data_IF_838362652313
#
_entry.id   IF_838362652313
#
_cell.length_a   1.000
_cell.length_b   1.000
_cell.length_c   1.000
_cell.angle_alpha   90.00
_cell.angle_beta   90.00
_cell.angle_gamma   90.00
#
_symmetry.space_group_name_H-M   'P 1'
#
loop_
_entity.id
_entity.type
_entity.pdbx_description
1 polymer ?
#
# COMPACT_ATOMS: atom_id res chain seq x y z
N UNK A 1 -2.93 3.76 -13.64
CA UNK A 1 -2.53 4.27 -12.25
C UNK A 1 -3.66 4.01 -10.73
N UNK A 2 -3.33 3.57 -10.20
CA UNK A 2 -4.01 3.56 -8.87
C UNK A 2 -4.35 5.49 -8.43
N UNK A 3 -5.41 5.16 -8.00
CA UNK A 3 -5.87 7.06 -7.79
C UNK A 3 -5.32 7.10 -6.38
N UNK A 4 -4.42 8.16 -6.35
CA UNK A 4 -3.60 8.86 -4.93
C UNK A 4 -4.52 8.85 -4.01
N UNK A 5 -5.96 9.88 -4.62
CA UNK A 5 -6.74 10.67 -4.04
C UNK A 5 -7.50 9.69 -3.22
N UNK A 6 -8.03 8.51 -3.62
CA UNK A 6 -8.52 7.20 -3.35
C UNK A 6 -7.69 6.72 -2.08
N UNK A 7 -6.66 6.37 -2.50
CA UNK A 7 -5.63 4.91 -1.63
C UNK A 7 -5.30 6.57 -0.73
N UNK A 8 -5.36 7.84 -0.62
CA UNK A 8 -4.98 8.22 0.69
C UNK A 8 -6.23 8.58 1.61
N UNK A 9 -7.46 8.84 1.23
CA UNK A 9 -8.89 8.95 1.44
C UNK A 9 -8.96 7.57 2.46
N UNK A 10 -8.65 6.29 1.78
CA UNK A 10 -8.84 5.27 2.76
C UNK A 10 -7.85 4.40 4.02
N UNK A 11 -6.26 4.83 3.40
CA UNK A 11 -5.20 4.65 3.98
C UNK A 11 -4.57 5.74 5.30
N UNK A 12 -5.30 6.63 5.09
CA UNK A 12 -4.71 7.89 6.19
C UNK A 12 -6.12 8.42 6.37
N UNK A 13 -7.02 8.75 6.43
CA UNK A 13 -7.94 9.60 6.58
C UNK A 13 -8.74 8.87 7.11
N UNK A 14 -9.43 7.76 6.21
CA UNK A 14 -10.40 6.60 7.19
C UNK A 14 -9.67 6.08 8.50
N UNK A 15 -8.70 5.84 8.62
CA UNK A 15 -7.85 5.33 9.85
C UNK A 15 -8.07 6.19 10.67
N UNK A 16 -7.55 7.81 10.52
CA UNK A 16 -7.39 8.21 11.64
C UNK A 16 -9.32 8.84 12.29
N UNK A 17 -9.85 8.63 11.54
CA UNK A 17 -10.83 8.88 11.87
C UNK A 17 -11.98 7.62 12.42
N UNK A 18 -11.53 6.78 11.94
CA UNK A 18 -11.70 5.21 12.76
C UNK A 18 -11.02 5.35 14.25
N UNK A 19 -9.76 5.88 14.58
CA UNK A 19 -9.32 5.90 15.82
C UNK A 19 -10.15 7.16 16.75
N UNK A 20 -10.17 8.05 16.17
CA UNK A 20 -11.43 8.71 16.33
C UNK A 20 -12.49 8.74 17.28
N UNK A 21 -12.74 7.97 16.90
CA UNK A 21 -14.58 6.98 16.79
C UNK A 21 -14.13 6.26 17.82
N UNK A 22 -13.22 4.84 17.75
CA UNK A 22 -12.38 4.45 18.77
C UNK A 22 -12.36 4.98 20.51
N UNK A 23 -11.56 6.17 20.04
CA UNK A 23 -11.26 6.67 21.54
C UNK A 23 -12.64 7.99 22.20
N UNK A 24 -13.84 7.63 21.23
CA UNK A 24 -15.30 8.37 21.77
C UNK A 24 -14.98 10.06 21.74
N UNK A 25 -13.61 10.06 20.54
CA UNK A 25 -13.89 11.84 20.14
C UNK A 25 -14.87 12.44 19.68
N UNK A 26 -15.69 13.49 21.10
CA UNK A 26 -17.09 13.63 20.95
C UNK A 26 -17.67 14.55 19.26
N UNK A 27 -16.86 15.04 18.58
CA UNK A 27 -17.57 15.61 17.44
C UNK A 27 -16.53 14.70 16.06
N UNK A 28 -16.02 13.75 16.38
CA UNK A 28 -14.59 13.03 15.76
C UNK A 28 -14.94 12.00 15.19
N UNK A 29 -14.36 11.42 13.85
CA UNK A 29 -14.07 9.86 13.47
C UNK A 29 -15.70 9.48 12.48
N UNK A 30 -16.21 10.43 11.77
CA UNK A 30 -17.58 9.76 10.98
C UNK A 30 -17.01 10.33 9.75
N UNK A 31 -17.52 9.90 8.79
CA UNK A 31 -16.71 9.94 7.05
C UNK A 31 -18.59 9.46 6.68
N UNK A 32 -18.70 10.02 5.66
CA UNK A 32 -20.38 10.46 5.21
C UNK A 32 -19.42 10.25 3.50
N UNK A 33 -20.30 9.09 2.94
CA UNK A 33 -20.16 8.80 1.03
C UNK A 33 -21.11 9.16 0.79
N UNK A 34 -21.15 9.75 -0.86
CA UNK A 34 -21.64 10.02 -1.81
C UNK A 34 -21.43 9.79 -2.60
N UNK A 35 -22.66 8.38 -3.41
CA UNK A 35 -21.88 7.59 -4.35
C UNK A 35 -22.41 8.37 -5.97
N UNK A 36 -21.09 8.85 -6.65
CA UNK A 36 -21.12 9.79 -7.86
C UNK A 36 -20.94 8.60 -9.25
N UNK A 37 -21.38 7.12 -9.13
CA UNK A 37 -20.93 6.36 -10.07
C UNK A 37 -21.84 6.30 -11.22
N UNK A 38 -22.92 6.85 -10.93
CA UNK A 38 -23.74 6.87 -11.92
C UNK A 38 -24.78 7.74 -11.95
N UNK A 39 -24.55 9.06 -13.39
CA UNK A 39 -24.91 10.32 -12.89
C UNK A 39 -26.15 10.46 -13.08
N UNK A 40 -27.00 9.46 -13.56
CA UNK A 40 -29.06 9.16 -13.53
C UNK A 40 -28.98 9.70 -12.77
N UNK A 41 -28.81 8.76 -11.63
CA UNK A 41 -29.24 8.96 -10.35
C UNK A 41 -28.83 9.74 -9.00
N UNK A 42 -27.26 10.72 -9.67
CA UNK A 42 -26.72 11.83 -9.13
C UNK A 42 -27.84 12.36 -8.11
N UNK A 43 -29.04 12.80 -8.64
CA UNK A 43 -29.72 14.18 -7.65
C UNK A 43 -30.17 13.10 -6.14
N UNK A 44 -30.25 11.83 -6.29
CA UNK A 44 -30.46 11.36 -5.36
C UNK A 44 -29.87 10.48 -4.43
N UNK A 45 -28.81 10.39 -5.05
CA UNK A 45 -27.11 9.04 -4.54
C UNK A 45 -26.38 10.52 -4.09
N UNK A 46 -26.21 12.05 -4.41
CA UNK A 46 -25.27 12.81 -3.95
C UNK A 46 -25.93 13.87 -3.52
N UNK A 47 -27.30 14.47 -4.38
CA UNK A 47 -27.20 16.01 -4.03
C UNK A 47 -28.75 15.75 -2.72
N UNK A 48 -29.39 14.62 -3.24
CA UNK A 48 -30.47 14.86 -1.83
C UNK A 48 -29.86 14.36 -0.59
N UNK A 49 -28.59 13.12 -1.09
CA UNK A 49 -28.71 12.66 0.53
C UNK A 49 -27.52 13.27 1.13
N UNK A 50 -26.43 14.48 0.15
CA UNK A 50 -25.53 15.38 0.92
C UNK A 50 -26.11 16.46 1.40
N UNK A 51 -27.67 17.02 0.79
CA UNK A 51 -28.11 18.20 1.63
C UNK A 51 -28.86 17.56 2.66
N UNK A 52 -29.11 16.33 3.02
CA UNK A 52 -29.91 15.71 3.92
C UNK A 52 -29.03 15.69 5.30
N UNK A 53 -27.65 15.31 5.24
CA UNK A 53 -26.96 15.19 6.22
C UNK A 53 -26.62 16.51 6.54
N UNK A 54 -26.08 17.37 5.57
CA UNK A 54 -25.62 18.79 6.06
C UNK A 54 -26.80 19.57 6.64
N UNK A 55 -27.95 19.37 6.62
CA UNK A 55 -29.35 20.01 7.24
C UNK A 55 -29.14 19.84 8.60
N UNK A 56 -29.09 18.31 8.74
CA UNK A 56 -29.33 17.23 9.78
C UNK A 56 -27.48 17.63 10.68
N UNK A 57 -26.61 18.06 9.94
CA UNK A 57 -25.71 18.22 10.72
C UNK A 57 -25.63 19.62 11.40
N UNK A 58 -26.05 21.24 10.72
CA UNK A 58 -26.47 22.28 10.94
C UNK A 58 -27.17 22.36 11.81
N UNK A 59 -28.15 21.69 11.71
CA UNK A 59 -29.23 21.85 12.80
C UNK A 59 -29.35 21.04 13.90
N UNK A 60 -28.83 19.86 14.18
CA UNK A 60 -28.86 19.17 15.11
C UNK A 60 -27.27 18.75 16.06
N UNK A 61 -26.02 18.90 15.16
CA UNK A 61 -24.64 18.45 14.86
C UNK A 61 -24.54 17.28 14.79
N UNK A 62 -22.92 17.02 14.69
CA UNK A 62 -22.63 15.90 14.06
C UNK A 62 -23.21 14.93 14.79
N UNK A 63 -23.48 14.36 15.56
CA UNK A 63 -23.81 13.04 16.71
C UNK A 63 -25.35 12.70 15.99
N UNK A 64 -26.23 13.60 15.44
CA UNK A 64 -27.72 13.44 15.32
C UNK A 64 -27.65 13.00 14.06
N UNK A 65 -26.55 12.95 13.29
CA UNK A 65 -27.18 12.77 11.60
C UNK A 65 -27.58 11.28 11.85
N UNK A 66 -28.34 10.99 10.88
CA UNK A 66 -29.12 9.44 11.03
C UNK A 66 -28.55 8.56 9.67
N UNK A 67 -28.22 9.40 9.07
CA UNK A 67 -27.88 9.17 7.39
C UNK A 67 -26.61 7.88 7.51
N UNK A 68 -27.11 6.67 7.49
CA UNK A 68 -25.65 6.02 6.76
C UNK A 68 -24.29 6.57 6.80
N UNK A 69 -23.36 6.26 7.03
CA UNK A 69 -21.71 6.55 6.80
C UNK A 69 -21.65 6.30 5.36
N UNK A 70 -21.89 4.76 4.93
CA UNK A 70 -21.79 4.12 3.91
C UNK A 70 -22.65 3.56 3.17
N UNK A 71 -23.29 4.08 1.64
CA UNK A 71 -24.20 3.49 1.29
C UNK A 71 -24.20 1.55 1.09
N UNK A 72 -24.62 1.11 1.22
CA UNK A 72 -25.26 -0.20 1.37
C UNK A 72 -24.11 -0.89 0.02
N UNK A 73 -24.58 -0.15 -1.24
CA UNK A 73 -23.60 -0.76 -2.54
C UNK A 73 -22.39 -0.93 -2.36
N UNK A 74 -21.30 0.33 -1.52
CA UNK A 74 -20.09 0.66 -1.03
C UNK A 74 -19.48 0.06 0.17
N UNK A 75 -20.49 -0.25 0.88
CA UNK A 75 -19.98 -1.11 1.69
C UNK A 75 -18.68 -2.34 1.97
N UNK A 76 -18.79 -2.77 0.83
CA UNK A 76 -17.78 -4.03 0.75
C UNK A 76 -16.79 -3.29 0.25
N UNK A 77 -16.76 -2.14 0.04
CA UNK A 77 -15.63 -1.92 -0.87
C UNK A 77 -14.79 -0.87 -0.06
N UNK A 78 -15.30 -0.26 0.69
CA UNK A 78 -15.29 1.15 1.99
C UNK A 78 -15.51 0.15 3.26
N UNK A 79 -14.82 -0.55 3.13
CA UNK A 79 -15.59 -1.64 4.99
C UNK A 79 -13.97 -1.41 5.73
N UNK A 80 -14.39 0.39 6.43
CA UNK A 80 -12.85 0.70 7.12
C UNK A 80 -12.05 0.33 8.00
N UNK A 81 -12.78 -0.64 8.50
CA UNK A 81 -12.56 -1.81 9.63
C UNK A 81 -11.13 -2.74 8.33
N UNK A 82 -10.73 -3.00 7.38
CA UNK A 82 -9.93 -3.75 6.80
C UNK A 82 -8.73 -2.76 6.99
N UNK A 83 -8.73 -1.07 6.90
CA UNK A 83 -7.48 0.28 7.32
C UNK A 83 -6.95 -0.89 8.47
N UNK A 84 -7.39 -0.70 9.16
CA UNK A 84 -6.86 -1.01 10.73
C UNK A 84 -5.27 -2.55 10.64
N UNK A 85 -6.02 -3.15 9.64
CA UNK A 85 -4.60 -4.58 9.65
C UNK A 85 -3.64 -4.31 8.85
N UNK A 86 -3.67 -3.17 7.89
CA UNK A 86 -2.59 -2.97 7.22
C UNK A 86 -1.79 -1.61 7.59
N UNK A 87 -2.16 -0.65 8.40
CA UNK A 87 -1.59 0.31 8.57
C UNK A 87 -0.28 0.11 9.63
N UNK A 88 0.84 0.61 9.44
CA UNK A 88 2.27 0.60 9.71
C UNK A 88 2.13 1.16 11.52
N UNK A 89 0.90 1.11 11.95
CA UNK A 89 0.58 2.08 13.39
C UNK A 89 -0.16 1.11 13.88
N UNK A 90 -0.18 -0.44 13.84
CA UNK A 90 -0.19 -1.06 14.80
C UNK A 90 0.33 -1.71 15.65
N UNK A 91 0.24 -2.22 16.69
CA UNK A 91 1.28 -2.79 17.49
C UNK A 91 1.97 -4.21 17.44
N UNK A 92 3.18 -3.92 17.38
CA UNK A 92 4.50 -5.07 16.65
C UNK A 92 4.79 -4.95 15.31
N UNK A 93 4.01 -3.46 14.27
CA UNK A 93 3.98 -3.04 13.30
C UNK A 93 5.89 -2.67 12.38
N UNK A 94 6.80 -2.37 13.98
CA UNK A 94 8.05 -2.21 13.91
C UNK A 94 8.98 -3.45 13.33
N UNK A 95 8.34 -4.49 13.55
CA UNK A 95 9.12 -5.40 12.75
C UNK A 95 9.07 -5.39 11.25
N UNK A 96 8.06 -4.59 11.03
CA UNK A 96 8.09 -4.40 9.29
C UNK A 96 8.85 -3.07 9.04
N UNK A 97 9.54 -2.58 9.78
CA UNK A 97 10.54 -1.61 9.24
C UNK A 97 12.03 -1.72 9.10
N UNK A 98 12.30 -3.44 9.17
CA UNK A 98 13.40 -4.05 9.06
C UNK A 98 13.49 -4.14 7.55
N UNK A 99 14.94 -3.12 7.15
CA UNK A 99 15.77 -3.31 6.53
C UNK A 99 15.75 -4.96 5.64
N UNK A 100 16.32 -4.90 4.52
CA UNK A 100 16.85 -6.01 3.74
C UNK A 100 17.27 -5.76 1.95
N UNK A 101 18.63 -5.74 2.62
CA UNK A 101 19.52 -5.19 1.40
C UNK A 101 19.49 -6.48 0.82
N UNK A 102 19.65 -5.95 -1.18
CA UNK A 102 19.82 -7.39 -2.36
C UNK A 102 21.08 -6.93 -2.80
N UNK A 103 22.34 -8.20 -2.30
CA UNK A 103 23.44 -7.81 -3.13
C UNK A 103 23.51 -7.97 -4.22
N UNK A 104 22.74 -9.01 -5.25
CA UNK A 104 22.43 -9.61 -6.11
C UNK A 104 21.35 -7.92 -7.50
N UNK A 105 20.83 -7.49 -7.07
CA UNK A 105 19.62 -6.62 -7.82
C UNK A 105 20.22 -4.95 -7.71
N UNK A 106 20.67 -4.45 -8.47
CA UNK A 106 20.79 -3.10 -8.60
C UNK A 106 20.40 -2.03 -9.10
N UNK A 107 19.76 -0.84 -8.51
CA UNK A 107 19.45 0.18 -9.49
C UNK A 107 20.37 1.08 -9.98
N UNK A 108 19.89 1.66 -11.32
CA UNK A 108 20.13 1.89 -12.59
C UNK A 108 21.69 2.78 -11.79
N UNK A 109 21.37 3.64 -10.86
CA UNK A 109 22.42 4.30 -10.07
C UNK A 109 23.93 3.19 -9.56
N UNK A 110 23.54 1.98 -9.65
CA UNK A 110 24.77 0.94 -9.23
C UNK A 110 24.06 0.93 -7.66
N UNK A 111 23.35 1.34 -7.26
CA UNK A 111 22.88 1.02 -5.27
C UNK A 111 21.94 -0.21 -5.44
N UNK A 112 22.38 -1.04 -4.42
CA UNK A 112 22.00 -2.23 -4.13
C UNK A 112 20.10 -1.84 -3.64
N UNK A 113 19.34 -2.90 -3.95
CA UNK A 113 17.81 -2.91 -3.66
C UNK A 113 17.69 -2.64 -2.22
N UNK A 114 16.96 -1.91 -1.61
CA UNK A 114 16.58 -2.02 0.11
C UNK A 114 14.89 -2.22 -0.32
N UNK A 115 14.62 -3.47 0.57
CA UNK A 115 13.06 -3.38 0.92
C UNK A 115 12.86 -3.24 2.60
N UNK A 116 11.84 -2.54 2.68
CA UNK A 116 10.97 -2.64 4.03
C UNK A 116 10.08 -3.38 4.38
N UNK A 117 10.70 -4.01 5.47
CA UNK A 117 9.79 -5.26 6.00
C UNK A 117 10.15 -6.59 4.90
N UNK A 118 9.79 -8.12 5.93
CA UNK A 118 9.96 -9.45 5.07
C UNK A 118 9.22 -9.77 4.23
N UNK A 119 7.74 -9.18 4.36
CA UNK A 119 6.95 -9.41 3.68
C UNK A 119 7.31 -8.62 1.99
N UNK A 120 7.56 -7.62 1.98
CA UNK A 120 8.14 -6.97 0.22
C UNK A 120 9.62 -7.27 -0.05
N UNK A 121 10.21 -8.37 0.82
CA UNK A 121 11.41 -8.84 0.91
C UNK A 121 11.02 -10.21 0.10
N UNK A 122 9.79 -10.74 0.19
CA UNK A 122 10.14 -12.02 -0.23
C UNK A 122 9.21 -11.99 -1.29
N UNK A 123 8.35 -10.90 -1.68
CA UNK A 123 8.06 -10.39 -2.95
C UNK A 123 9.12 -10.10 -3.80
N UNK A 124 10.31 -9.05 -3.16
CA UNK A 124 11.05 -9.44 -3.98
C UNK A 124 12.37 -10.58 -4.30
N UNK A 125 12.17 -11.32 -3.36
CA UNK A 125 13.05 -12.44 -4.03
C UNK A 125 12.27 -13.59 -4.88
N UNK A 126 11.20 -13.56 -4.67
CA UNK A 126 10.51 -14.20 -5.75
C UNK A 126 10.19 -13.64 -7.17
N UNK A 127 10.26 -12.41 -7.15
CA UNK A 127 10.02 -11.43 -8.24
C UNK A 127 11.01 -12.07 -9.51
N UNK A 128 10.78 -11.85 -10.67
CA UNK A 128 10.94 -11.74 -12.14
C UNK A 128 12.65 -11.07 -12.43
N UNK A 129 12.68 -9.87 -11.64
CA UNK A 129 13.65 -8.92 -12.10
C UNK A 129 15.09 -9.67 -10.73
N UNK A 130 14.62 -9.83 -10.04
CA UNK A 130 15.24 -11.38 -8.40
C UNK A 130 16.13 -12.37 -9.62
N UNK A 131 15.20 -12.85 -9.94
CA UNK A 131 15.22 -14.61 -10.59
C UNK A 131 16.24 -14.26 -11.49
N UNK A 132 16.24 -13.17 -12.45
CA UNK A 132 16.67 -13.03 -13.66
C UNK A 132 17.99 -12.40 -13.28
N UNK A 133 18.44 -11.56 -12.75
CA UNK A 133 19.54 -10.74 -12.41
C UNK A 133 20.72 -12.21 -11.49
N UNK A 134 20.04 -13.13 -10.64
CA UNK A 134 20.70 -14.37 -9.99
C UNK A 134 21.17 -15.24 -11.47
N UNK A 135 20.19 -15.64 -12.40
CA UNK A 135 21.17 -16.10 -12.95
C UNK A 135 21.96 -15.50 -13.76
N UNK A 136 21.82 -14.08 -13.96
CA UNK A 136 23.01 -13.57 -14.87
C UNK A 136 24.04 -13.82 -14.17
N UNK A 137 24.11 -13.11 -12.84
CA UNK A 137 25.29 -13.30 -12.15
C UNK A 137 26.12 -15.07 -12.00
N UNK A 138 25.78 -15.74 -12.10
CA UNK A 138 26.04 -17.43 -11.94
C UNK A 138 26.59 -17.70 -13.08
N UNK A 139 25.82 -17.11 -14.58
CA UNK A 139 26.65 -16.88 -16.04
C UNK A 139 27.81 -16.53 -15.74
N UNK A 140 28.10 -15.18 -15.24
CA UNK A 140 29.24 -14.43 -15.34
C UNK A 140 30.09 -15.31 -14.54
N UNK A 141 30.21 -15.99 -13.19
CA UNK A 141 30.93 -16.75 -12.51
C UNK A 141 31.38 -17.71 -13.54
N UNK A 142 30.23 -18.42 -13.79
CA UNK A 142 31.02 -19.22 -14.27
C UNK A 142 31.45 -19.63 -16.00
N UNK A 143 31.72 -18.10 -16.38
CA UNK A 143 32.53 -17.69 -17.35
C UNK A 143 33.71 -17.33 -16.95
N UNK A 144 33.75 -16.72 -15.78
CA UNK A 144 35.00 -16.33 -15.20
C UNK A 144 36.16 -17.70 -14.70
N UNK A 145 35.36 -18.73 -14.46
CA UNK A 145 35.80 -19.75 -13.85
C UNK A 145 36.58 -20.43 -15.04
N UNK A 146 35.28 -20.66 -16.08
CA UNK A 146 35.93 -20.87 -17.07
C UNK A 146 37.11 -20.87 -17.96
N UNK A 147 37.08 -19.08 -18.14
CA UNK A 147 38.00 -18.20 -18.27
C UNK A 147 39.42 -18.81 -17.69
N UNK A 148 39.64 -18.74 -16.23
CA UNK A 148 41.09 -18.94 -15.52
C UNK A 148 41.33 -20.36 -15.37
N UNK A 149 40.34 -21.61 -15.82
CA UNK A 149 41.03 -22.99 -16.69
C UNK A 149 41.92 -22.58 -17.49
N UNK A 150 41.26 -22.17 -18.53
CA UNK A 150 41.67 -21.84 -20.09
C UNK A 150 42.83 -21.08 -20.29
N UNK A 151 43.53 -20.30 -19.41
CA UNK A 151 44.47 -19.51 -18.60
C UNK A 151 45.49 -19.93 -18.20
N UNK A 152 45.52 -21.21 -17.93
CA UNK A 152 46.54 -22.55 -16.90
C UNK A 152 46.32 -23.36 -18.01
N UNK A 153 47.33 -23.72 -19.07
CA UNK A 153 48.19 -24.16 -19.67
C UNK A 153 49.27 -23.33 -20.52
N UNK A 154 49.95 -22.35 -20.00
CA UNK A 154 50.48 -22.03 -21.08
C UNK A 154 51.64 -21.22 -20.87
N UNK A 155 52.29 -21.31 -19.32
CA UNK A 155 52.87 -20.26 -18.64
C UNK A 155 54.77 -21.11 -18.18
N UNK A 156 54.23 -22.53 -17.84
CA UNK A 156 55.27 -23.37 -17.30
C UNK A 156 55.97 -24.34 -18.51
N UNK A 157 55.89 -23.29 -19.58
CA UNK A 157 57.03 -24.04 -20.82
C UNK A 157 57.53 -22.90 -21.53
N UNK A 158 58.43 -22.23 -20.33
CA UNK A 158 59.73 -21.94 -21.08
C UNK A 158 61.30 -22.23 -19.94
#
# INVERSE_FOLDING_TARGET
MPNIKVKWIRKLLGVELQKEARFGYKYGGKLYMLDATDLQVWDQSVKNRGVSIANQFLESGPISVTDAQIPERLQSQFDLNTGLTRSNKTLGSESNWKHYECSVCKDKSGKPLVSVGKEQWEIHTKSRRHKKQVGYELRKIKHEELKMRYKRPNEESK
#
